data_IF_560409002734
#
_entry.id   IF_560409002734
#
_cell.length_a   1.000
_cell.length_b   1.000
_cell.length_c   1.000
_cell.angle_alpha   90.00
_cell.angle_beta   90.00
_cell.angle_gamma   90.00
#
_symmetry.space_group_name_H-M   'P 1'
#
loop_
_entity.id
_entity.type
_entity.pdbx_description
1 polymer ?
#
# COMPACT_ATOMS: atom_id res chain seq x y z
N UNK A 1 4.46 -10.69 10.35
CA UNK A 1 5.03 -10.80 9.03
C UNK A 1 5.92 -12.03 8.96
N UNK A 2 6.22 -12.64 7.61
CA UNK A 2 6.94 -14.02 7.67
C UNK A 2 8.33 -12.95 7.81
N UNK A 3 9.20 -14.03 9.25
CA UNK A 3 10.70 -13.28 9.31
C UNK A 3 11.44 -14.54 8.61
N UNK A 4 12.25 -14.56 8.22
CA UNK A 4 13.92 -14.77 7.54
C UNK A 4 15.38 -14.84 8.67
N UNK A 5 15.26 -15.87 9.15
CA UNK A 5 17.13 -15.78 9.23
C UNK A 5 18.14 -15.88 7.72
N UNK A 6 19.06 -15.77 7.63
CA UNK A 6 20.28 -15.70 7.21
C UNK A 6 21.45 -16.28 7.96
N UNK A 7 21.70 -17.55 8.17
CA UNK A 7 23.18 -17.90 8.73
C UNK A 7 24.16 -18.12 7.60
N UNK A 8 25.11 -16.90 7.37
CA UNK A 8 25.95 -17.26 6.44
C UNK A 8 27.44 -17.04 7.28
N UNK A 9 27.80 -18.70 6.91
CA UNK A 9 28.84 -19.60 7.58
C UNK A 9 30.13 -18.46 7.95
N UNK A 10 30.00 -16.79 7.52
CA UNK A 10 31.19 -16.10 7.40
C UNK A 10 30.89 -14.87 7.75
N UNK A 11 29.86 -14.22 8.77
CA UNK A 11 29.14 -13.41 8.90
C UNK A 11 28.93 -12.99 10.58
N UNK A 12 29.91 -12.34 11.08
CA UNK A 12 30.28 -12.36 12.42
C UNK A 12 28.46 -11.83 13.15
N UNK A 13 27.66 -11.25 12.49
CA UNK A 13 26.05 -10.73 12.14
C UNK A 13 25.25 -11.92 11.63
N UNK A 14 24.66 -11.98 12.66
CA UNK A 14 22.64 -12.71 12.25
C UNK A 14 21.68 -11.29 11.66
N UNK A 15 22.15 -11.74 10.16
CA UNK A 15 20.60 -10.69 9.45
C UNK A 15 19.46 -11.54 10.04
N UNK A 16 18.23 -10.48 10.03
CA UNK A 16 17.47 -11.16 10.41
C UNK A 16 16.12 -9.79 9.00
N UNK A 17 15.44 -10.80 8.10
CA UNK A 17 14.71 -10.10 7.04
C UNK A 17 13.40 -10.79 7.21
N UNK A 18 12.99 -9.74 6.92
CA UNK A 18 10.64 -9.67 6.28
C UNK A 18 10.56 -9.79 5.38
N UNK A 19 9.94 -10.44 5.02
CA UNK A 19 8.96 -10.56 3.74
C UNK A 19 8.08 -8.93 3.69
N UNK A 20 7.99 -8.42 3.03
CA UNK A 20 7.64 -6.88 2.90
C UNK A 20 5.64 -7.33 3.33
N UNK A 21 4.96 -7.11 4.23
CA UNK A 21 3.53 -7.03 4.16
C UNK A 21 2.77 -5.91 3.53
N UNK A 22 3.41 -4.73 3.09
CA UNK A 22 2.58 -3.49 2.25
C UNK A 22 3.86 -3.09 1.68
N UNK A 23 3.41 -2.03 0.50
CA UNK A 23 4.50 -1.34 -0.47
C UNK A 23 4.41 -0.19 0.05
N UNK A 24 3.76 0.50 0.61
CA UNK A 24 3.48 1.51 1.73
C UNK A 24 5.09 2.38 2.20
N UNK A 25 5.91 1.19 2.83
CA UNK A 25 6.96 2.05 3.46
C UNK A 25 8.15 2.33 2.58
N UNK A 26 8.11 1.35 1.51
CA UNK A 26 9.08 1.06 0.13
C UNK A 26 8.74 2.74 -0.28
N UNK A 27 7.27 2.94 -0.56
CA UNK A 27 7.28 4.40 -1.60
C UNK A 27 7.73 5.56 -0.91
N UNK A 28 7.37 5.40 0.48
CA UNK A 28 8.09 6.50 1.76
C UNK A 28 9.27 7.14 1.25
N UNK A 29 10.23 5.29 1.50
CA UNK A 29 11.63 5.85 1.64
C UNK A 29 12.00 6.37 0.24
N UNK A 30 11.46 5.78 -0.61
CA UNK A 30 12.02 6.22 -2.53
C UNK A 30 11.58 7.99 -2.69
N UNK A 31 10.37 8.28 -2.10
CA UNK A 31 10.03 9.46 -1.64
C UNK A 31 11.24 10.33 -1.33
N UNK A 32 11.48 9.69 0.03
CA UNK A 32 12.29 10.27 0.19
C UNK A 32 14.24 10.46 0.19
N UNK A 33 14.50 9.71 -0.33
CA UNK A 33 15.20 9.41 -0.96
C UNK A 33 16.33 11.02 -1.78
N UNK A 34 15.44 11.87 -2.05
CA UNK A 34 16.01 12.79 -2.62
C UNK A 34 15.24 14.32 -2.06
N UNK A 35 15.96 15.03 -2.35
CA UNK A 35 15.27 17.22 -1.49
C UNK A 35 14.14 17.20 -3.06
N UNK A 36 12.79 17.15 -2.26
CA UNK A 36 11.71 17.31 -3.59
C UNK A 36 11.13 18.75 -3.29
N UNK A 37 10.95 19.45 -3.60
CA UNK A 37 10.12 20.89 -4.03
C UNK A 37 8.79 20.62 -3.75
N UNK A 38 7.80 21.28 -3.22
CA UNK A 38 6.38 21.33 -3.15
C UNK A 38 5.95 21.49 -4.45
N UNK A 39 6.37 21.72 -5.75
CA UNK A 39 6.36 22.19 -6.83
C UNK A 39 6.24 20.77 -7.75
N UNK A 40 6.76 19.66 -7.03
CA UNK A 40 7.09 18.25 -7.81
C UNK A 40 5.48 17.85 -7.44
N UNK A 41 5.02 18.49 -6.35
CA UNK A 41 3.46 17.81 -6.19
C UNK A 41 2.47 17.65 -6.99
N UNK A 42 1.35 16.86 -7.44
CA UNK A 42 1.61 15.61 -6.61
C UNK A 42 2.19 14.88 -7.49
N UNK A 43 3.06 13.78 -6.19
CA UNK A 43 3.70 12.74 -6.77
C UNK A 43 3.59 11.26 -6.79
N UNK A 44 3.40 10.59 -7.98
CA UNK A 44 3.00 9.77 -7.74
C UNK A 44 3.83 8.77 -8.15
N UNK A 45 3.54 7.44 -7.45
CA UNK A 45 4.62 6.39 -7.53
C UNK A 45 3.18 4.75 -7.53
N UNK A 46 3.65 4.00 -8.90
CA UNK A 46 2.43 2.85 -8.46
C UNK A 46 3.88 1.39 -8.66
N UNK A 47 3.40 0.57 -8.54
CA UNK A 47 3.93 -1.04 -8.80
C UNK A 47 3.04 -2.26 -8.56
N UNK A 48 3.52 -2.91 -9.34
CA UNK A 48 3.09 -4.56 -9.03
C UNK A 48 3.36 -5.33 -8.16
N UNK A 49 3.29 -5.00 -6.83
CA UNK A 49 4.13 -5.31 -5.58
C UNK A 49 3.47 -6.71 -5.25
N UNK A 50 4.45 -7.90 -4.89
CA UNK A 50 4.25 -8.73 -3.95
C UNK A 50 4.24 -8.63 -2.54
N UNK A 51 3.18 -8.96 -1.95
CA UNK A 51 3.06 -8.62 -0.77
C UNK A 51 2.52 -10.23 0.47
N UNK A 52 3.78 -10.10 1.38
CA UNK A 52 3.32 -11.09 2.18
C UNK A 52 2.74 -11.13 3.74
N UNK A 53 1.41 -12.03 4.17
CA UNK A 53 0.89 -11.55 5.26
C UNK A 53 0.99 -12.60 6.16
N UNK A 54 1.67 -12.90 7.18
CA UNK A 54 1.36 -13.74 8.04
C UNK A 54 -0.02 -13.94 8.80
N UNK A 55 -1.23 -14.16 7.98
CA UNK A 55 -2.60 -14.35 8.22
C UNK A 55 -2.81 -15.67 9.44
N UNK A 56 -3.34 -15.64 10.21
CA UNK A 56 -3.73 -17.03 11.08
C UNK A 56 -4.72 -17.77 10.34
N UNK A 57 -4.53 -19.40 10.19
CA UNK A 57 -4.96 -19.97 9.79
C UNK A 57 -6.97 -20.10 9.70
N UNK A 58 -7.24 -19.30 10.66
CA UNK A 58 -8.97 -19.53 10.40
C UNK A 58 -9.52 -17.90 10.41
N UNK A 59 -8.63 -17.24 9.61
CA UNK A 59 -8.92 -15.88 8.70
C UNK A 59 -8.56 -16.51 7.22
N UNK A 60 -8.00 -16.68 6.57
CA UNK A 60 -7.82 -17.48 4.87
C UNK A 60 -9.50 -17.98 4.73
N UNK A 61 -9.86 -16.82 3.58
CA UNK A 61 -11.05 -16.91 2.95
C UNK A 61 -10.61 -17.36 1.61
N UNK A 62 -10.96 -18.37 1.00
CA UNK A 62 -10.83 -18.64 -0.58
C UNK A 62 -9.28 -17.46 -1.11
N UNK A 63 -10.07 -17.17 -2.42
CA UNK A 63 -8.74 -16.07 -2.93
C UNK A 63 -9.03 -15.21 -2.28
N UNK A 64 -9.71 -14.45 -1.38
CA UNK A 64 -10.25 -13.26 -0.97
C UNK A 64 -9.08 -12.75 0.16
N UNK A 65 -8.88 -14.01 1.23
CA UNK A 65 -7.67 -13.39 2.17
C UNK A 65 -6.58 -14.69 2.16
N UNK A 66 -5.69 -14.58 1.64
CA UNK A 66 -4.63 -14.98 1.35
C UNK A 66 -3.53 -14.64 2.16
N UNK A 67 -2.24 -15.75 2.36
CA UNK A 67 -0.83 -15.00 2.96
C UNK A 67 -0.07 -14.50 1.55
N UNK A 68 -0.33 -14.68 0.60
CA UNK A 68 0.90 -14.09 -0.66
C UNK A 68 -0.31 -13.76 -1.57
N UNK A 69 0.46 -12.14 -2.00
CA UNK A 69 -0.68 -11.75 -3.17
C UNK A 69 0.19 -10.84 -4.07
N UNK A 70 -0.16 -10.46 -5.21
CA UNK A 70 0.38 -9.27 -5.70
C UNK A 70 -1.07 -7.79 -6.10
N UNK A 71 -0.64 -6.67 -5.47
CA UNK A 71 -1.13 -5.30 -6.08
C UNK A 71 -0.97 -4.69 -6.97
N UNK A 72 -1.91 -4.06 -7.85
CA UNK A 72 -1.49 -3.01 -8.48
C UNK A 72 -1.66 -1.65 -7.29
N UNK A 73 -0.21 -1.32 -6.83
CA UNK A 73 -0.70 -0.35 -5.76
C UNK A 73 -0.18 0.91 -5.83
N UNK A 74 -0.55 1.92 -5.66
CA UNK A 74 -0.17 3.41 -6.18
C UNK A 74 -0.21 4.05 -4.42
N UNK A 75 1.26 5.05 -4.81
CA UNK A 75 1.10 6.08 -3.36
C UNK A 75 0.76 7.43 -4.31
N UNK A 76 0.32 8.40 -4.05
CA UNK A 76 0.27 9.63 -4.21
C UNK A 76 0.43 10.45 -2.75
N UNK A 77 1.54 11.56 -3.21
CA UNK A 77 1.84 12.58 -1.96
C UNK A 77 1.74 13.53 -2.69
N UNK A 78 0.86 14.22 -1.70
CA UNK A 78 -0.06 15.27 -2.58
C UNK A 78 0.10 16.50 -1.19
N UNK A 79 -0.30 17.66 -1.29
CA UNK A 79 -0.56 18.53 -0.32
C UNK A 79 -1.98 18.35 -0.38
N UNK A 80 -2.49 19.12 0.99
CA UNK A 80 -4.26 19.31 1.35
C UNK A 80 -4.92 19.62 0.61
N UNK A 81 -4.51 20.54 -0.14
CA UNK A 81 -5.27 21.22 -0.85
C UNK A 81 -5.55 19.96 -2.33
N UNK A 82 -4.97 19.13 -2.68
CA UNK A 82 -4.45 18.11 -3.78
C UNK A 82 -5.35 17.38 -3.54
N UNK A 83 -5.56 16.97 -2.15
CA UNK A 83 -6.24 15.93 -2.32
C UNK A 83 -7.64 15.49 -2.59
N UNK A 84 -8.75 16.50 -2.75
CA UNK A 84 -9.98 16.73 -3.54
C UNK A 84 -9.56 15.60 -4.93
N UNK A 85 -8.68 16.93 -5.71
CA UNK A 85 -8.60 16.82 -7.34
C UNK A 85 -8.10 15.32 -7.30
N UNK A 86 -6.72 14.99 -7.04
CA UNK A 86 -6.54 13.61 -6.78
C UNK A 86 -7.51 12.29 -6.54
N UNK A 87 -8.40 12.50 -5.09
CA UNK A 87 -9.33 11.16 -4.96
C UNK A 87 -10.52 11.51 -6.14
N UNK A 88 -10.81 12.58 -6.88
CA UNK A 88 -11.61 12.42 -8.07
C UNK A 88 -10.75 12.09 -9.33
N UNK A 89 -9.54 12.31 -9.41
CA UNK A 89 -9.10 11.74 -10.92
C UNK A 89 -8.83 10.10 -10.38
N UNK A 90 -8.57 9.82 -9.18
CA UNK A 90 -8.71 8.26 -8.96
C UNK A 90 -9.70 7.36 -9.33
N UNK A 91 -10.74 8.00 -8.77
CA UNK A 91 -12.32 7.42 -8.98
C UNK A 91 -12.84 7.73 -10.24
N UNK A 92 -12.31 8.54 -11.10
CA UNK A 92 -12.66 8.66 -12.66
C UNK A 92 -11.79 7.67 -13.09
N UNK A 93 -10.42 7.34 -12.58
CA UNK A 93 -9.89 6.22 -13.45
C UNK A 93 -10.36 4.83 -12.94
N UNK A 94 -10.91 4.60 -11.53
CA UNK A 94 -11.23 3.03 -10.98
C UNK A 94 -13.14 2.94 -11.93
N UNK A 95 -13.30 3.84 -12.35
CA UNK A 95 -14.67 4.20 -12.55
C UNK A 95 -14.69 3.42 -14.56
N UNK A 96 -13.70 3.98 -14.86
CA UNK A 96 -13.38 3.38 -16.22
C UNK A 96 -12.78 2.15 -16.20
N UNK A 97 -11.92 1.76 -15.53
CA UNK A 97 -11.37 0.02 -15.22
C UNK A 97 -12.38 -0.27 -14.96
N UNK A 98 -13.50 -0.13 -14.48
CA UNK A 98 -14.72 -0.85 -13.90
C UNK A 98 -15.39 -1.53 -14.97
N UNK A 99 -15.69 -0.42 -15.69
CA UNK A 99 -16.64 -0.62 -16.72
C UNK A 99 -15.86 -1.27 -18.33
N UNK A 100 -14.69 -0.66 -18.29
CA UNK A 100 -13.89 -2.09 -19.29
C UNK A 100 -13.81 -3.37 -19.22
N UNK A 101 -13.76 -3.95 -17.96
CA UNK A 101 -13.50 -4.86 -17.43
C UNK A 101 -15.36 -5.55 -16.76
N UNK A 102 -16.70 -4.72 -17.36
CA UNK A 102 -17.63 -5.06 -17.46
C UNK A 102 -18.21 -5.16 -16.02
N UNK A 103 -17.54 -4.12 -15.36
CA UNK A 103 -18.37 -4.07 -14.00
C UNK A 103 -19.27 -2.60 -13.73
N UNK A 104 -20.71 -2.65 -14.38
CA UNK A 104 -21.18 -1.06 -14.61
C UNK A 104 -21.90 -0.69 -13.01
N UNK A 105 -21.40 -1.88 -11.94
CA UNK A 105 -22.30 -1.40 -10.66
C UNK A 105 -21.47 -1.60 -9.99
N UNK A 106 -20.70 -0.58 -9.13
CA UNK A 106 -20.25 -0.92 -7.57
C UNK A 106 -20.44 0.56 -7.06
N UNK A 107 -20.15 0.01 -5.76
CA UNK A 107 -20.16 1.06 -4.32
C UNK A 107 -19.10 1.19 -3.68
N UNK A 108 -19.24 2.75 -3.58
CA UNK A 108 -18.11 3.72 -2.88
C UNK A 108 -18.21 4.08 -1.71
N UNK A 109 -17.32 3.95 -0.78
CA UNK A 109 -18.04 3.75 0.64
C UNK A 109 -16.63 4.89 1.58
N UNK A 110 -16.43 5.52 2.01
CA UNK A 110 -15.58 6.60 3.00
C UNK A 110 -15.82 5.81 4.14
N UNK A 111 -14.22 5.48 4.46
CA UNK A 111 -13.96 4.43 5.35
C UNK A 111 -13.52 6.05 6.52
N UNK A 112 -14.05 6.30 7.71
CA UNK A 112 -14.09 7.45 8.81
C UNK A 112 -13.01 6.73 9.96
N UNK A 113 -12.20 7.92 10.35
CA UNK A 113 -11.74 7.32 11.61
C UNK A 113 -12.31 6.76 12.95
N UNK A 114 -12.52 5.47 13.30
CA UNK A 114 -13.20 5.26 14.46
C UNK A 114 -12.66 5.58 15.84
N UNK A 115 -13.56 5.91 16.96
CA UNK A 115 -13.49 6.21 18.14
C UNK A 115 -12.18 5.70 18.66
N UNK A 116 -11.90 4.15 18.64
CA UNK A 116 -11.33 3.39 19.15
C UNK A 116 -9.99 2.85 18.02
N UNK A 117 -9.34 4.02 18.49
CA UNK A 117 -7.97 3.95 16.96
C UNK A 117 -6.33 4.03 17.84
N UNK A 118 -5.34 4.03 17.19
CA UNK A 118 -4.08 4.06 17.47
C UNK A 118 -3.59 5.44 16.65
N UNK A 119 -2.98 5.77 17.53
CA UNK A 119 -2.24 7.57 17.18
C UNK A 119 -3.20 8.89 18.39
N UNK A 120 -2.75 9.86 18.06
CA UNK A 120 -3.33 11.31 18.68
C UNK A 120 -4.13 11.51 17.24
N UNK A 121 -4.88 12.47 17.72
CA UNK A 121 -5.73 13.41 16.92
C UNK A 121 -5.06 14.08 15.99
N UNK A 122 -3.62 14.94 16.40
CA UNK A 122 -2.95 15.53 15.49
C UNK A 122 -2.54 15.16 14.19
#
# INVERSE_FOLDING_TARGET
MFITEIDEEHANEKRTNALKPMNCPNHVQIYNQDIRSYRDLPFRLCEFGKCHRYEPSGTMHGLMRVRGFAQDDAHIFCTEDQIESETANFIALLSKMYSDLGFNEFKIKLSTRPEKRVGSDA
#
